data_IF_181469398751
#
_entry.id   IF_181469398751
#
_cell.length_a   1.000
_cell.length_b   1.000
_cell.length_c   1.000
_cell.angle_alpha   90.00
_cell.angle_beta   90.00
_cell.angle_gamma   90.00
#
_symmetry.space_group_name_H-M   'P 1'
#
loop_
_entity.id
_entity.type
_entity.pdbx_description
1 polymer ?
#
# COMPACT_ATOMS: atom_id res chain seq x y z
N UNK A 1 65.56 -25.38 8.28
CA UNK A 1 65.03 -25.49 7.24
C UNK A 1 63.35 -25.66 7.65
N UNK A 2 62.80 -24.22 6.76
CA UNK A 2 61.73 -23.51 6.66
C UNK A 2 60.74 -24.33 5.65
N UNK A 3 59.50 -24.95 6.46
CA UNK A 3 58.44 -25.68 5.55
C UNK A 3 57.69 -24.75 5.84
N UNK A 4 57.08 -23.61 5.81
CA UNK A 4 55.97 -22.63 5.66
C UNK A 4 55.19 -23.22 4.44
N UNK A 5 54.76 -24.22 3.61
CA UNK A 5 53.35 -23.74 2.12
C UNK A 5 52.46 -23.66 2.84
N UNK A 6 52.10 -22.37 2.19
CA UNK A 6 50.85 -21.60 2.13
C UNK A 6 49.67 -22.32 1.28
N UNK A 7 48.82 -22.42 2.28
CA UNK A 7 47.48 -23.19 1.49
C UNK A 7 46.55 -21.87 1.15
N UNK A 8 46.78 -21.28 0.19
CA UNK A 8 45.89 -19.80 -0.49
C UNK A 8 44.71 -20.97 -0.79
N UNK A 9 43.69 -21.33 0.39
CA UNK A 9 42.24 -21.14 -0.48
C UNK A 9 41.75 -20.46 -0.52
N UNK A 10 41.50 -19.85 -1.98
CA UNK A 10 40.85 -19.03 -2.41
C UNK A 10 39.25 -19.72 -2.30
N UNK A 11 39.02 -19.17 -1.24
CA UNK A 11 37.00 -19.11 -0.83
C UNK A 11 36.67 -18.13 -2.00
N UNK A 12 36.08 -19.00 -3.27
CA UNK A 12 35.57 -18.17 -4.13
C UNK A 12 33.97 -17.29 -3.51
N UNK A 13 34.19 -15.92 -3.14
CA UNK A 13 33.35 -15.07 -2.57
C UNK A 13 31.93 -15.68 -4.39
N UNK A 14 31.11 -16.30 -3.80
CA UNK A 14 30.10 -16.35 -4.76
C UNK A 14 29.26 -15.16 -4.90
N UNK A 15 29.77 -14.74 -6.00
CA UNK A 15 29.25 -13.38 -6.54
C UNK A 15 27.52 -13.02 -6.06
N UNK A 16 27.17 -12.33 -5.26
CA UNK A 16 25.69 -12.16 -5.09
C UNK A 16 24.92 -11.72 -6.06
N UNK A 17 24.41 -12.65 -6.78
CA UNK A 17 23.24 -12.77 -7.63
C UNK A 17 22.20 -12.36 -7.91
N UNK A 18 21.49 -11.28 -6.89
CA UNK A 18 20.73 -10.68 -6.50
C UNK A 18 20.92 -9.32 -7.76
N UNK A 19 19.47 -8.81 -8.20
CA UNK A 19 19.20 -7.98 -9.06
C UNK A 19 20.10 -6.64 -8.27
N UNK A 20 21.44 -5.84 -8.61
CA UNK A 20 22.15 -4.18 -7.81
C UNK A 20 20.75 -3.11 -7.90
N UNK A 21 20.30 -2.66 -6.93
CA UNK A 21 19.61 -1.58 -7.25
C UNK A 21 20.65 -0.14 -6.50
N UNK A 22 20.95 0.93 -7.35
CA UNK A 22 22.00 1.72 -7.08
C UNK A 22 21.31 2.86 -6.37
N UNK A 23 20.01 3.20 -6.15
CA UNK A 23 19.45 4.06 -5.27
C UNK A 23 18.40 3.74 -4.27
N UNK A 24 18.31 4.28 -3.08
CA UNK A 24 17.47 3.15 -2.05
C UNK A 24 15.93 3.52 -2.38
N UNK A 25 14.98 2.89 -1.69
CA UNK A 25 14.20 2.75 -1.53
C UNK A 25 13.32 2.98 0.03
N UNK A 26 12.37 3.92 -0.47
CA UNK A 26 11.53 3.80 0.89
C UNK A 26 11.18 3.05 1.89
N UNK A 27 11.14 2.20 2.35
CA UNK A 27 9.91 1.15 3.30
C UNK A 27 9.27 1.68 4.59
N UNK A 28 7.72 1.77 4.31
CA UNK A 28 7.39 1.78 5.10
C UNK A 28 6.31 0.47 6.13
N UNK A 29 6.55 0.28 6.87
CA UNK A 29 6.10 -0.91 7.58
C UNK A 29 4.63 -0.52 8.18
N UNK A 30 3.79 -1.07 8.47
CA UNK A 30 2.46 -0.87 9.09
C UNK A 30 2.07 -1.30 10.14
N UNK A 31 0.50 -2.25 9.95
CA UNK A 31 0.09 -2.87 11.45
C UNK A 31 -0.65 -3.98 10.99
N UNK A 32 -0.79 -4.58 11.90
CA UNK A 32 -1.41 -6.11 12.07
C UNK A 32 -0.92 -7.62 11.42
N UNK A 33 -2.16 -7.93 10.63
CA UNK A 33 -2.15 -9.36 9.53
C UNK A 33 -1.18 -8.63 8.20
N UNK A 34 -1.63 -7.54 7.91
CA UNK A 34 -0.39 -6.62 6.66
C UNK A 34 1.07 -6.75 7.09
N UNK A 35 1.30 -6.29 8.65
CA UNK A 35 2.52 -6.53 8.54
C UNK A 35 3.10 -7.69 8.62
N UNK A 36 2.57 -8.97 8.74
CA UNK A 36 3.29 -9.74 8.81
C UNK A 36 3.02 -10.71 7.44
N UNK A 37 2.33 -10.21 6.85
CA UNK A 37 2.09 -10.93 5.24
C UNK A 37 3.63 -9.75 4.69
N UNK A 38 3.66 -8.43 5.02
CA UNK A 38 4.65 -7.54 4.42
C UNK A 38 6.26 -8.21 4.49
N UNK A 39 6.44 -8.22 5.71
CA UNK A 39 7.27 -8.95 6.19
C UNK A 39 7.86 -11.05 5.48
N UNK A 40 6.67 -11.52 5.20
CA UNK A 40 6.89 -12.68 4.33
C UNK A 40 7.47 -12.27 2.52
N UNK A 41 6.71 -11.11 2.36
CA UNK A 41 6.84 -10.93 0.82
C UNK A 41 7.87 -10.32 0.56
N UNK A 42 8.74 -9.35 1.57
CA UNK A 42 10.20 -8.79 1.57
C UNK A 42 11.11 -9.96 1.76
N UNK A 43 10.87 -10.65 2.48
CA UNK A 43 11.96 -12.10 2.69
C UNK A 43 12.04 -13.37 1.44
N UNK A 44 10.87 -13.56 1.32
CA UNK A 44 10.59 -14.77 0.15
C UNK A 44 10.93 -13.99 -0.95
N UNK A 45 10.25 -12.68 -1.69
CA UNK A 45 10.33 -12.36 -2.61
C UNK A 45 10.86 -11.35 -3.34
N UNK A 46 11.29 -10.63 -2.40
CA UNK A 46 11.96 -8.93 -3.12
C UNK A 46 13.55 -9.55 -2.83
N UNK A 47 14.09 -9.45 -0.81
CA UNK A 47 15.06 -9.25 -1.14
C UNK A 47 15.88 -10.66 -1.49
N UNK A 48 15.37 -11.65 -1.50
CA UNK A 48 16.05 -13.10 -2.27
C UNK A 48 16.12 -12.86 -3.61
N UNK A 49 15.67 -11.59 -4.13
CA UNK A 49 16.12 -11.44 -5.66
C UNK A 49 16.78 -9.84 -5.97
N UNK A 50 16.28 -9.15 -4.87
CA UNK A 50 17.15 -7.79 -5.38
C UNK A 50 17.87 -7.71 -4.36
N UNK A 51 19.02 -6.52 -4.26
CA UNK A 51 19.75 -6.09 -3.37
C UNK A 51 19.67 -4.52 -3.62
N UNK A 52 18.81 -3.96 -2.63
CA UNK A 52 18.10 -2.84 -2.30
C UNK A 52 18.46 -2.13 -1.14
N UNK A 53 19.02 -0.93 -1.00
CA UNK A 53 18.99 -0.28 0.31
C UNK A 53 17.67 0.64 0.57
N UNK A 54 17.28 -0.03 1.63
CA UNK A 54 15.80 0.31 2.69
C UNK A 54 16.07 1.36 3.60
N UNK A 55 15.17 2.53 3.41
CA UNK A 55 15.19 3.76 3.91
C UNK A 55 13.87 3.31 5.10
N UNK A 56 14.28 2.61 6.26
CA UNK A 56 12.94 1.87 6.49
C UNK A 56 12.23 2.52 7.89
N UNK A 57 11.03 2.71 7.95
CA UNK A 57 10.29 3.20 8.48
C UNK A 57 8.74 2.55 9.56
N UNK A 58 8.90 3.03 10.55
CA UNK A 58 8.14 1.94 11.18
C UNK A 58 6.51 2.83 11.64
N UNK A 59 5.47 2.76 10.60
CA UNK A 59 4.68 3.69 10.93
C UNK A 59 3.54 2.20 11.39
N UNK A 60 3.80 1.38 12.03
CA UNK A 60 2.53 0.83 13.23
C UNK A 60 2.39 1.27 14.06
N UNK A 61 1.14 1.59 14.49
CA UNK A 61 0.53 2.50 15.53
C UNK A 61 1.00 2.78 16.90
N UNK A 62 1.61 2.00 17.44
CA UNK A 62 2.56 1.83 18.77
C UNK A 62 3.84 2.66 18.44
N UNK A 63 4.06 2.86 17.55
CA UNK A 63 5.53 3.43 17.30
C UNK A 63 4.75 4.69 17.13
N UNK A 64 4.32 5.10 16.13
CA UNK A 64 3.52 6.47 16.21
C UNK A 64 3.31 7.25 16.91
N UNK A 65 2.30 6.50 18.05
CA UNK A 65 2.16 7.00 19.42
C UNK A 65 3.29 7.44 20.19
N UNK A 66 4.61 6.57 20.17
CA UNK A 66 5.66 6.74 20.68
C UNK A 66 6.13 7.81 20.63
N UNK A 67 6.68 8.15 19.00
CA UNK A 67 6.89 8.91 18.12
C UNK A 67 6.03 10.72 18.09
N UNK A 68 5.22 10.80 18.63
CA UNK A 68 3.81 11.65 18.34
C UNK A 68 3.62 11.55 16.58
N UNK A 69 3.55 10.56 16.38
CA UNK A 69 3.56 10.53 14.63
C UNK A 69 4.52 11.73 14.02
N UNK A 70 5.41 11.88 14.61
CA UNK A 70 6.69 12.69 13.78
C UNK A 70 7.20 11.30 12.70
N UNK A 71 7.14 10.25 13.18
CA UNK A 71 7.86 8.87 12.00
C UNK A 71 7.08 8.89 10.85
N UNK A 72 5.94 9.22 10.81
CA UNK A 72 5.00 9.49 9.43
C UNK A 72 5.26 11.06 8.57
N UNK A 73 5.99 11.89 9.11
CA UNK A 73 6.25 12.82 8.61
C UNK A 73 7.84 12.40 8.36
N UNK A 74 8.14 11.97 8.87
CA UNK A 74 9.68 11.72 8.33
C UNK A 74 10.09 10.77 7.34
N UNK A 75 8.57 9.60 7.39
CA UNK A 75 8.22 8.59 6.33
C UNK A 75 8.42 9.77 4.51
N UNK A 76 7.46 10.72 5.18
CA UNK A 76 7.19 11.40 3.50
C UNK A 76 8.27 12.51 3.21
N UNK A 77 8.77 12.74 4.33
CA UNK A 77 10.34 14.04 3.80
C UNK A 77 11.18 13.23 3.16
N UNK A 78 11.23 11.77 3.56
CA UNK A 78 12.17 10.68 2.79
C UNK A 78 12.04 10.48 1.66
N UNK A 79 10.16 10.28 1.65
CA UNK A 79 9.78 9.75 -0.18
C UNK A 79 10.10 11.08 -0.63
N UNK A 80 9.97 12.21 -0.36
CA UNK A 80 10.68 13.45 -1.20
C UNK A 80 12.12 13.26 -1.63
N UNK A 81 12.93 12.95 -0.54
CA UNK A 81 14.68 12.87 -1.00
C UNK A 81 15.01 11.91 -1.99
N UNK A 82 14.73 10.49 -1.72
CA UNK A 82 14.80 9.25 -2.15
C UNK A 82 13.38 8.91 -3.67
N UNK A 83 12.53 9.64 -3.90
CA UNK A 83 11.97 9.23 -5.04
C UNK A 83 10.89 8.58 -4.75
N UNK A 84 11.12 7.41 -4.53
CA UNK A 84 9.87 6.16 -4.05
C UNK A 84 10.06 5.89 -2.70
N UNK A 85 9.00 5.11 -2.56
CA UNK A 85 8.77 4.78 -1.28
C UNK A 85 7.28 3.28 -1.57
N UNK A 86 7.38 2.73 -0.82
CA UNK A 86 6.50 1.72 -0.85
C UNK A 86 5.67 1.42 0.43
N UNK A 87 4.80 0.59 1.04
CA UNK A 87 3.99 1.12 1.51
C UNK A 87 2.96 0.58 2.12
N UNK A 88 3.16 -0.41 3.32
CA UNK A 88 1.94 -1.26 4.21
C UNK A 88 0.94 -0.50 4.28
N UNK A 89 -0.22 -1.68 4.62
CA UNK A 89 -1.03 -0.80 5.50
C UNK A 89 -0.87 -0.66 6.87
N UNK A 90 -1.73 0.65 7.22
CA UNK A 90 -1.64 1.11 8.58
C UNK A 90 -3.04 1.62 8.92
N UNK A 91 -3.13 1.17 10.80
CA UNK A 91 -4.47 1.59 11.52
C UNK A 91 -4.62 3.34 11.58
N UNK A 92 -5.96 3.94 11.03
CA UNK A 92 -6.24 5.25 11.39
C UNK A 92 -7.06 4.56 12.54
N UNK A 93 -6.95 5.46 13.58
CA UNK A 93 -7.29 4.97 15.38
C UNK A 93 -8.70 5.58 15.45
N UNK A 94 -9.51 5.16 15.76
CA UNK A 94 -10.90 5.67 16.05
C UNK A 94 -10.80 5.57 17.67
N UNK A 95 -11.99 5.82 18.60
CA UNK A 95 -12.22 5.58 19.68
C UNK A 95 -11.74 4.22 20.27
N UNK A 96 -12.19 3.27 20.40
CA UNK A 96 -11.62 2.09 20.33
C UNK A 96 -10.19 1.43 20.04
N UNK A 97 -9.81 1.84 18.91
CA UNK A 97 -8.41 1.44 18.70
C UNK A 97 -7.54 2.45 19.90
N UNK A 98 -8.00 4.10 20.28
CA UNK A 98 -7.17 4.98 21.33
C UNK A 98 -7.43 4.05 22.81
N UNK A 99 -8.36 3.20 22.76
CA UNK A 99 -8.73 2.69 24.06
C UNK A 99 -8.00 1.43 24.40
N UNK A 100 -8.17 1.01 23.19
CA UNK A 100 -7.21 -0.52 23.08
C UNK A 100 -6.03 -0.91 22.99
N UNK A 101 -5.01 0.59 22.76
CA UNK A 101 -3.79 0.74 22.15
C UNK A 101 -3.03 1.48 23.34
N UNK A 102 -4.41 2.29 23.95
CA UNK A 102 -3.95 3.55 25.30
C UNK A 102 -3.13 4.63 24.58
N UNK A 103 -3.55 4.86 23.61
CA UNK A 103 -3.00 5.55 22.42
C UNK A 103 -2.77 7.20 23.41
N UNK A 104 -1.66 8.37 23.28
CA UNK A 104 -1.98 9.52 24.00
C UNK A 104 -3.41 10.50 23.38
N UNK A 105 -3.64 10.42 22.07
CA UNK A 105 -4.54 10.85 21.32
C UNK A 105 -5.04 9.75 20.11
N UNK A 106 -6.52 10.52 19.51
CA UNK A 106 -6.29 9.61 18.60
C UNK A 106 -5.43 10.44 17.55
N UNK A 107 -4.75 9.64 16.49
CA UNK A 107 -3.77 10.00 15.36
C UNK A 107 -4.42 10.32 14.72
N UNK A 108 -4.41 11.18 13.22
CA UNK A 108 -4.59 11.32 11.88
C UNK A 108 -4.20 10.09 11.16
N UNK A 109 -4.86 10.02 10.24
CA UNK A 109 -4.80 8.68 9.08
C UNK A 109 -3.21 9.26 8.68
N UNK A 110 -2.45 8.09 8.27
CA UNK A 110 -0.62 8.09 8.15
C UNK A 110 -0.90 8.50 6.50
N UNK A 111 -2.04 8.06 5.87
CA UNK A 111 -2.23 8.52 4.57
C UNK A 111 -2.11 9.30 4.04
N UNK A 112 -3.30 10.28 4.85
CA UNK A 112 -3.42 11.35 5.07
C UNK A 112 -2.36 12.47 4.80
N UNK A 113 -1.95 12.23 5.60
CA UNK A 113 -0.57 13.16 6.36
C UNK A 113 0.52 13.13 5.09
N UNK A 114 1.11 11.83 4.84
CA UNK A 114 1.76 11.35 3.44
C UNK A 114 1.52 11.69 2.82
N UNK A 115 0.22 12.00 1.84
CA UNK A 115 -0.69 12.19 0.85
C UNK A 115 -0.53 14.10 1.03
N UNK A 116 -0.70 14.62 2.09
CA UNK A 116 -0.84 16.17 2.06
C UNK A 116 0.55 16.36 1.75
N UNK A 117 1.82 15.83 2.33
CA UNK A 117 3.07 16.02 2.87
C UNK A 117 3.57 16.22 1.03
N UNK A 118 3.36 15.11 0.07
CA UNK A 118 3.86 14.72 -0.66
C UNK A 118 3.09 15.65 -1.89
N UNK A 119 1.77 15.90 -1.73
CA UNK A 119 0.66 16.55 -3.06
C UNK A 119 0.14 15.79 -3.81
N UNK A 120 0.46 14.38 -3.97
CA UNK A 120 0.50 14.17 -5.44
C UNK A 120 -0.75 13.83 -5.67
N UNK A 121 -1.14 13.05 -6.46
CA UNK A 121 -2.32 12.22 -7.38
C UNK A 121 -2.37 10.81 -7.17
N UNK A 122 -3.18 9.87 -6.51
CA UNK A 122 -3.09 8.83 -6.25
C UNK A 122 -3.84 8.03 -7.66
N UNK A 123 -3.23 7.20 -8.05
CA UNK A 123 -4.13 6.22 -9.44
C UNK A 123 -4.00 5.01 -8.57
N UNK A 124 -5.27 4.70 -8.85
CA UNK A 124 -5.80 3.02 -8.72
C UNK A 124 -6.18 2.58 -9.92
N UNK A 125 -5.26 0.92 -10.14
CA UNK A 125 -6.03 0.47 -11.26
C UNK A 125 -6.34 -1.02 -10.77
N UNK A 126 -7.22 -1.60 -11.21
CA UNK A 126 -7.67 -3.45 -10.78
C UNK A 126 -6.02 -3.90 -11.41
N UNK A 127 -6.30 -5.02 -10.99
CA UNK A 127 -5.79 -6.29 -10.91
C UNK A 127 -6.51 -7.00 -11.37
N UNK A 128 -5.80 -7.29 -12.61
CA UNK A 128 -7.18 -8.39 -13.74
C UNK A 128 -6.87 -9.86 -13.47
N UNK A 129 -7.69 -11.19 -13.17
CA UNK A 129 -7.70 -12.29 -13.23
C UNK A 129 -8.91 -12.71 -14.12
N UNK A 130 -8.12 -13.47 -14.95
CA UNK A 130 -9.36 -13.98 -16.01
C UNK A 130 -9.99 -14.85 -15.58
N UNK A 131 -9.80 -15.74 -14.38
CA UNK A 131 -10.83 -16.43 -13.49
C UNK A 131 -11.51 -15.95 -12.66
N UNK A 132 -11.28 -14.59 -11.78
CA UNK A 132 -12.19 -14.09 -10.46
C UNK A 132 -13.66 -13.32 -11.72
N UNK A 133 -14.75 -13.55 -11.34
CA UNK A 133 -15.73 -12.98 -11.86
C UNK A 133 -15.67 -11.51 -11.68
N UNK A 134 -15.93 -11.09 -12.61
CA UNK A 134 -16.16 -8.89 -12.23
C UNK A 134 -17.43 -8.70 -12.02
N UNK A 135 -17.44 -7.89 -10.49
CA UNK A 135 -18.37 -7.64 -10.22
C UNK A 135 -19.67 -6.68 -11.19
N UNK A 136 -19.24 -6.03 -12.37
CA UNK A 136 -20.16 -5.77 -13.18
C UNK A 136 -19.58 -6.24 -14.49
N UNK A 137 -19.71 -7.69 -14.41
CA UNK A 137 -20.02 -8.22 -15.72
C UNK A 137 -19.89 -7.86 -17.59
N UNK A 138 -20.03 -6.34 -17.92
CA UNK A 138 -20.51 -6.23 -18.76
C UNK A 138 -19.29 -5.02 -19.07
N UNK A 139 -18.26 -4.89 -17.87
CA UNK A 139 -17.11 -3.86 -17.64
C UNK A 139 -16.14 -4.87 -18.66
N UNK A 140 -15.37 -4.36 -19.90
CA UNK A 140 -14.17 -5.31 -20.21
C UNK A 140 -13.26 -4.57 -20.66
N UNK A 141 -12.93 -3.88 -20.08
CA UNK A 141 -11.81 -2.69 -19.53
C UNK A 141 -11.33 -2.65 -18.65
N UNK A 142 -10.05 -2.02 -17.89
CA UNK A 142 -9.98 -1.96 -17.02
C UNK A 142 -9.82 -0.13 -16.43
N UNK A 143 -10.86 0.46 -15.30
CA UNK A 143 -11.15 1.67 -15.11
C UNK A 143 -9.79 2.14 -13.99
N UNK A 144 -8.89 2.91 -14.53
CA UNK A 144 -8.25 3.79 -13.72
C UNK A 144 -8.73 5.09 -12.82
N UNK A 145 -8.71 4.96 -11.79
CA UNK A 145 -9.22 6.35 -10.76
C UNK A 145 -7.85 6.84 -10.47
N UNK A 146 -8.36 8.40 -10.70
CA UNK A 146 -7.62 9.37 -9.79
C UNK A 146 -8.10 10.01 -8.59
N UNK A 147 -7.30 10.44 -7.65
CA UNK A 147 -7.59 10.68 -6.70
C UNK A 147 -6.75 11.77 -5.72
N UNK A 148 -7.06 13.11 -6.01
CA UNK A 148 -6.25 14.24 -5.66
C UNK A 148 -5.94 14.28 -4.44
N UNK A 149 -5.02 15.07 -3.68
CA UNK A 149 -4.63 15.22 -2.70
C UNK A 149 -5.48 16.36 -2.21
N UNK A 150 -5.37 17.23 -2.79
CA UNK A 150 -6.73 18.41 -2.34
C UNK A 150 -8.24 18.57 -2.60
N UNK A 151 -8.67 17.57 -3.50
CA UNK A 151 -10.10 16.48 -3.48
C UNK A 151 -10.65 15.86 -2.49
N UNK A 152 -9.53 15.47 -1.56
CA UNK A 152 -9.51 14.41 -0.85
C UNK A 152 -10.10 14.83 0.69
N UNK A 153 -11.25 13.62 1.36
CA UNK A 153 -11.74 14.24 2.69
C UNK A 153 -11.00 14.16 3.83
N UNK A 154 -9.20 13.77 3.49
CA UNK A 154 -8.57 14.49 5.04
C UNK A 154 -8.03 15.73 4.75
N UNK A 155 -8.35 16.29 3.64
CA UNK A 155 -8.08 18.13 3.34
C UNK A 155 -9.57 19.02 3.61
N UNK A 156 -10.80 18.01 3.57
CA UNK A 156 -12.22 18.68 4.11
C UNK A 156 -11.83 19.28 5.51
N UNK A 157 -12.55 20.67 5.82
CA UNK A 157 -13.07 21.21 6.64
C UNK A 157 -14.52 20.47 7.50
N UNK A 158 -13.95 20.39 8.44
CA UNK A 158 -15.35 19.38 9.69
C UNK A 158 -15.58 20.86 10.41
N UNK A 159 -16.93 20.67 10.80
CA UNK A 159 -17.26 22.18 11.86
C UNK A 159 -18.54 21.42 12.59
N UNK A 160 -18.49 22.28 13.66
CA UNK A 160 -19.70 21.42 14.37
C UNK A 160 -20.19 22.47 15.01
N UNK A 161 -21.59 22.40 15.30
CA UNK A 161 -22.36 23.66 15.73
C UNK A 161 -23.12 23.75 16.94
N UNK A 162 -23.57 24.36 17.93
CA UNK A 162 -24.03 23.96 19.45
C UNK A 162 -25.61 24.79 19.32
N UNK A 163 -25.66 25.56 18.22
CA UNK A 163 -26.94 26.60 18.00
C UNK A 163 -27.75 26.74 17.00
N UNK A 164 -28.62 27.43 17.11
CA UNK A 164 -29.42 27.47 15.61
C UNK A 164 -28.37 28.72 15.03
N UNK A 165 -28.65 28.85 13.63
CA UNK A 165 -28.01 29.76 12.43
C UNK A 165 -27.57 29.53 11.42
N UNK A 166 -27.32 30.52 10.31
CA UNK A 166 -27.00 30.16 8.95
C UNK A 166 -25.21 29.94 8.89
N UNK A 167 -25.16 28.76 8.23
CA UNK A 167 -23.77 28.24 7.87
C UNK A 167 -23.85 29.21 6.25
N UNK A 168 -22.73 29.95 5.94
CA UNK A 168 -22.55 30.62 4.45
C UNK A 168 -20.62 30.28 4.53
N UNK A 169 -20.78 29.89 3.08
CA UNK A 169 -20.10 30.22 1.92
C UNK A 169 -19.32 31.58 1.82
N UNK A 170 -18.14 32.15 2.15
CA UNK A 170 -17.90 33.43 1.54
C UNK A 170 -16.43 33.14 0.47
N UNK A 171 -15.96 33.77 -0.66
CA UNK A 171 -15.05 33.54 -1.30
C UNK A 171 -14.77 35.30 -1.22
N UNK A 172 -14.10 35.57 -0.91
CA UNK A 172 -12.87 36.59 -1.20
C UNK A 172 -11.88 36.71 -2.10
N UNK A 173 -12.01 37.52 -3.08
CA UNK A 173 -10.80 37.29 -4.38
C UNK A 173 -9.73 38.56 -3.64
N UNK A 174 -7.95 37.57 -3.97
CA UNK A 174 -7.09 38.21 -3.72
C UNK A 174 -6.51 39.45 -4.26
N UNK A 175 -7.17 40.20 -5.46
CA UNK A 175 -7.16 41.27 -6.17
C UNK A 175 -8.22 41.91 -5.80
N UNK A 176 -8.88 42.05 -4.64
CA UNK A 176 -9.46 43.18 -4.01
C UNK A 176 -10.86 43.27 -4.50
N UNK A 177 -11.59 42.43 -5.35
CA UNK A 177 -12.45 42.64 -6.03
C UNK A 177 -13.41 42.30 -4.81
N UNK A 178 -15.23 42.25 -5.31
CA UNK A 178 -16.00 42.15 -3.92
C UNK A 178 -16.33 40.55 -3.90
N UNK A 179 -16.07 40.08 -2.46
CA UNK A 179 -16.39 39.50 -2.13
C UNK A 179 -18.02 38.56 -2.76
N UNK A 180 -17.98 37.24 -2.70
CA UNK A 180 -19.23 36.18 -3.33
C UNK A 180 -19.57 35.60 -1.88
N UNK A 181 -20.94 35.88 -1.72
CA UNK A 181 -21.41 34.79 -0.49
C UNK A 181 -22.45 34.03 -1.27
N UNK A 182 -22.17 33.00 -0.34
CA UNK A 182 -23.43 31.42 -0.72
C UNK A 182 -23.99 30.97 0.87
N UNK A 183 -25.39 31.02 1.51
CA UNK A 183 -25.86 30.70 2.24
C UNK A 183 -25.86 29.22 1.66
N UNK A 184 -25.32 28.50 2.63
CA UNK A 184 -25.30 26.87 2.33
C UNK A 184 -26.69 26.27 3.11
N UNK A 185 -26.73 26.27 5.07
CA UNK A 185 -27.87 25.60 5.36
C UNK A 185 -28.31 26.75 6.17
N UNK A 186 -29.21 26.54 7.08
CA UNK A 186 -29.91 27.29 8.39
C UNK A 186 -30.37 25.87 8.99
N UNK A 187 -29.43 26.13 10.04
CA UNK A 187 -29.56 25.16 11.34
C UNK A 187 -30.76 25.49 12.23
N UNK A 188 -31.47 24.72 12.35
CA UNK A 188 -32.39 25.05 13.34
C UNK A 188 -32.50 24.93 15.03
N UNK A 189 -31.10 24.11 14.92
CA UNK A 189 -30.80 23.66 16.60
C UNK A 189 -29.01 23.28 16.07
N UNK A 190 -28.51 22.41 16.76
CA UNK A 190 -26.82 22.09 16.79
C UNK A 190 -27.26 20.93 15.62
N UNK A 191 -25.82 20.85 15.34
CA UNK A 191 -25.95 20.09 14.21
C UNK A 191 -24.40 19.81 13.92
N UNK A 192 -23.74 19.60 12.22
CA UNK A 192 -22.50 19.26 11.93
C UNK A 192 -22.07 19.77 10.60
N UNK A 193 -21.21 19.95 10.10
CA UNK A 193 -20.87 19.56 8.89
C UNK A 193 -19.91 19.37 8.14
N UNK A 194 -19.63 19.37 6.71
CA UNK A 194 -18.06 18.95 6.29
C UNK A 194 -18.11 19.30 4.89
N UNK A 195 -16.99 20.24 4.68
CA UNK A 195 -16.68 21.12 3.16
C UNK A 195 -15.79 20.48 2.97
N UNK A 196 -16.06 19.50 1.53
CA UNK A 196 -14.50 19.22 0.66
C UNK A 196 -14.49 20.24 -0.85
N UNK A 197 -13.66 20.81 -0.85
CA UNK A 197 -13.57 21.33 -2.46
C UNK A 197 -12.16 20.93 -3.30
N UNK A 198 -12.87 20.81 -4.14
CA UNK A 198 -11.92 19.96 -5.31
C UNK A 198 -11.69 20.62 -6.32
N UNK A 199 -10.39 20.67 -7.36
CA UNK A 199 -10.00 21.10 -8.43
C UNK A 199 -10.49 20.60 -9.58
N UNK A 200 -10.74 19.20 -9.63
CA UNK A 200 -11.23 18.24 -10.29
C UNK A 200 -11.91 16.48 -9.78
N UNK A 201 -11.72 16.13 -10.83
CA UNK A 201 -12.79 14.91 -10.48
C UNK A 201 -12.38 13.39 -10.54
N UNK A 202 -12.89 12.18 -9.54
CA UNK A 202 -12.65 11.05 -9.87
C UNK A 202 -13.54 10.32 -8.74
N UNK A 203 -14.00 9.01 -9.80
CA UNK A 203 -14.53 7.89 -8.67
C UNK A 203 -13.80 6.65 -9.12
N UNK A 204 -14.36 5.05 -8.01
CA UNK A 204 -14.10 3.99 -8.13
C UNK A 204 -14.40 3.38 -6.68
N UNK A 205 -14.36 1.60 -6.90
CA UNK A 205 -14.20 0.59 -5.97
C UNK A 205 -13.21 -0.02 -5.56
N UNK A 206 -13.34 -0.89 -4.51
CA UNK A 206 -12.06 -1.72 -3.92
C UNK A 206 -12.12 -2.89 -4.02
N UNK A 207 -10.78 -3.99 -3.90
CA UNK A 207 -10.96 -4.97 -4.01
C UNK A 207 -9.30 -5.36 -4.50
N UNK A 208 -9.45 -5.79 -5.67
CA UNK A 208 -7.82 -6.23 -6.19
C UNK A 208 -7.42 -5.08 -6.84
N UNK A 209 -6.84 -4.31 -7.04
CA UNK A 209 -6.55 -2.64 -6.64
C UNK A 209 -4.98 -2.63 -6.66
N UNK A 210 -4.53 -1.92 -7.07
CA UNK A 210 -3.10 -1.10 -7.06
C UNK A 210 -3.62 0.41 -6.39
N UNK A 211 -2.81 0.79 -5.86
CA UNK A 211 -2.36 2.18 -5.47
C UNK A 211 -1.16 3.00 -5.38
N UNK A 212 -0.87 4.06 -6.54
CA UNK A 212 0.77 4.56 -6.47
C UNK A 212 -0.09 6.51 -6.35
N UNK A 213 0.51 6.76 -5.37
CA UNK A 213 0.77 8.10 -5.21
C UNK A 213 1.98 8.31 -6.30
N UNK A 214 1.53 9.69 -7.50
CA UNK A 214 2.52 10.18 -7.91
C UNK A 214 2.71 12.08 -7.57
N UNK A 215 3.80 12.21 -7.33
CA UNK A 215 4.09 13.64 -7.19
C UNK A 215 3.82 14.45 -8.44
N UNK A 216 3.38 15.57 -8.33
CA UNK A 216 3.18 16.66 -9.86
C UNK A 216 4.98 16.86 -10.19
N UNK A 217 5.88 16.39 -9.83
CA UNK A 217 7.20 16.37 -10.25
C UNK A 217 7.63 14.92 -11.38
N UNK A 218 6.39 14.27 -11.12
CA UNK A 218 6.45 13.21 -12.18
C UNK A 218 7.70 11.92 -11.75
N UNK A 219 8.49 12.19 -10.59
CA UNK A 219 9.34 11.46 -10.58
C UNK A 219 9.07 10.50 -9.05
N UNK A 220 8.51 11.39 -8.24
CA UNK A 220 8.23 11.19 -6.64
C UNK A 220 7.15 10.05 -6.24
N UNK A 221 7.12 8.81 -6.25
CA UNK A 221 6.42 7.81 -6.04
C UNK A 221 5.77 7.37 -4.53
N UNK A 222 4.50 7.34 -4.24
CA UNK A 222 4.58 6.33 -3.17
C UNK A 222 3.69 4.91 -3.78
N UNK A 223 3.89 4.17 -3.52
CA UNK A 223 3.21 2.84 -3.51
C UNK A 223 3.06 1.98 -2.25
N UNK A 224 1.43 2.06 -2.71
CA UNK A 224 0.85 1.16 -1.32
C UNK A 224 -0.08 0.19 -1.70
N UNK A 225 -0.62 -0.72 -1.24
CA UNK A 225 -1.75 -1.44 -1.00
C UNK A 225 -3.23 -0.80 -0.81
N UNK A 226 -4.34 -0.91 -1.59
CA UNK A 226 -5.61 -0.54 -1.78
C UNK A 226 -6.66 -0.73 -0.61
N UNK A 227 -6.00 -1.30 0.39
CA UNK A 227 -6.61 -2.11 1.64
C UNK A 227 -6.18 -1.94 3.07
N UNK A 228 -7.20 -2.05 3.98
CA UNK A 228 -6.34 -1.89 5.25
C UNK A 228 -6.14 -2.91 5.65
N UNK A 229 -5.64 -3.43 7.01
CA UNK A 229 -4.99 -4.22 8.13
C UNK A 229 -5.00 -5.58 8.39
N UNK A 230 -6.66 -5.71 7.79
CA UNK A 230 -7.07 -6.98 7.95
C UNK A 230 -6.80 -7.62 9.18
N UNK A 231 -7.33 -6.91 10.09
CA UNK A 231 -7.54 -6.91 11.61
C UNK A 231 -8.34 -8.26 12.28
N UNK A 232 -9.10 -8.94 11.76
CA UNK A 232 -9.97 -9.96 11.80
C UNK A 232 -9.12 -11.29 11.57
N UNK A 233 -8.21 -11.46 10.38
CA UNK A 233 -7.16 -12.79 10.32
C UNK A 233 -6.14 -12.22 11.27
N UNK A 234 -5.75 -11.19 11.50
CA UNK A 234 -4.63 -10.80 12.92
C UNK A 234 -5.01 -11.53 14.16
N UNK A 235 -6.58 -11.07 14.31
CA UNK A 235 -7.10 -12.27 15.73
C UNK A 235 -6.99 -13.09 15.57
N UNK A 236 -7.11 -14.12 14.37
CA UNK A 236 -7.29 -15.80 14.12
C UNK A 236 -5.56 -15.60 13.96
N UNK A 237 -4.29 -14.92 14.02
CA UNK A 237 -2.88 -15.52 14.02
C UNK A 237 -2.73 -15.62 14.97
N UNK A 238 -3.23 -14.21 15.88
CA UNK A 238 -2.81 -14.18 17.47
C UNK A 238 -3.06 -15.19 18.03
N UNK A 239 -4.44 -16.23 17.82
CA UNK A 239 -4.79 -17.83 18.81
C UNK A 239 -3.98 -18.77 18.18
N UNK A 240 -3.01 -18.28 17.13
CA UNK A 240 -1.89 -19.55 16.66
C UNK A 240 -2.75 -20.31 15.08
N UNK A 241 -4.32 -19.57 14.61
CA UNK A 241 -4.73 -19.92 14.00
C UNK A 241 -4.01 -19.85 12.60
N UNK A 242 -4.26 -20.45 11.53
CA UNK A 242 -3.73 -20.37 10.22
C UNK A 242 -4.76 -19.49 9.58
N UNK A 243 -4.77 -18.48 8.40
CA UNK A 243 -5.03 -17.78 8.02
C UNK A 243 -4.89 -17.38 6.44
N UNK A 244 -6.17 -17.19 5.61
CA UNK A 244 -5.81 -17.19 4.24
C UNK A 244 -6.35 -15.50 3.47
N UNK A 245 -5.46 -14.85 3.50
CA UNK A 245 -5.29 -13.28 3.42
C UNK A 245 -4.42 -12.97 2.45
N UNK A 246 -4.89 -12.10 0.95
CA UNK A 246 -4.26 -12.54 -0.21
C UNK A 246 -3.53 -10.98 0.30
N UNK A 247 -2.49 -11.35 -0.19
CA UNK A 247 -1.01 -10.95 -0.07
C UNK A 247 -1.07 -9.86 -1.69
N UNK A 248 -1.78 -10.10 -2.46
CA UNK A 248 -1.40 -9.56 -4.22
C UNK A 248 -1.40 -8.11 -4.09
N UNK A 249 -2.30 -7.24 -3.65
CA UNK A 249 -2.08 -5.78 -3.57
C UNK A 249 -0.87 -5.74 -2.83
N UNK A 250 -0.46 -5.96 -1.67
CA UNK A 250 0.80 -5.95 -1.23
C UNK A 250 2.21 -5.73 -2.12
N UNK A 251 2.17 -7.19 -2.42
CA UNK A 251 3.38 -7.84 -3.74
C UNK A 251 3.09 -6.87 -4.63
N UNK A 252 2.12 -5.97 -5.07
CA UNK A 252 2.08 -5.21 -6.28
C UNK A 252 2.56 -3.88 -6.01
N UNK A 253 2.44 -3.47 -4.68
CA UNK A 253 2.91 -2.19 -3.90
C UNK A 253 4.59 -1.92 -4.27
N UNK A 254 4.85 -3.57 -3.84
CA UNK A 254 6.29 -3.60 -3.80
C UNK A 254 7.27 -3.42 -5.11
N UNK A 255 6.48 -4.55 -5.83
CA UNK A 255 6.82 -4.13 -7.87
C UNK A 255 6.57 -2.98 -8.71
N UNK A 256 5.49 -2.21 -8.15
CA UNK A 256 5.25 -0.63 -8.85
C UNK A 256 6.55 0.15 -8.20
N UNK A 257 6.62 -0.02 -7.26
CA UNK A 257 8.06 0.92 -6.34
C UNK A 257 9.30 0.58 -7.17
N UNK A 258 9.37 -0.84 -6.64
CA UNK A 258 10.71 -1.01 -7.53
C UNK A 258 10.99 -0.89 -9.45
N UNK A 259 9.73 -1.23 -9.79
CA UNK A 259 9.65 -0.31 -11.37
C UNK A 259 10.34 0.54 -11.64
N UNK A 260 8.90 1.51 -10.89
CA UNK A 260 9.52 2.81 -10.94
C UNK A 260 10.83 2.92 -10.62
N UNK A 261 11.73 2.68 -9.51
CA UNK A 261 12.95 2.69 -9.12
C UNK A 261 13.73 2.44 -10.26
N UNK A 262 13.29 0.88 -11.35
CA UNK A 262 14.14 0.43 -12.03
C UNK A 262 14.19 1.93 -13.35
N UNK A 263 12.85 2.60 -13.34
CA UNK A 263 12.90 3.28 -14.36
C UNK A 263 13.49 4.69 -13.98
N UNK A 264 13.97 5.16 -13.12
CA UNK A 264 14.20 6.45 -12.57
C UNK A 264 15.92 6.31 -13.07
N UNK A 265 16.65 4.86 -12.53
CA UNK A 265 17.90 4.54 -12.69
C UNK A 265 18.00 3.93 -14.12
N UNK A 266 17.57 3.58 -14.70
CA UNK A 266 17.95 2.92 -16.17
C UNK A 266 18.56 1.64 -15.94
N UNK A 267 17.51 0.68 -14.75
CA UNK A 267 18.11 -0.70 -14.03
C UNK A 267 16.74 -1.32 -14.84
N UNK A 268 17.19 -2.19 -15.94
CA UNK A 268 16.58 -2.59 -16.65
C UNK A 268 15.77 -3.93 -16.34
N UNK A 269 17.16 -4.62 -15.67
CA UNK A 269 16.78 -5.69 -14.49
C UNK A 269 16.01 -5.89 -13.38
N UNK A 270 15.89 -4.80 -13.17
CA UNK A 270 14.66 -4.29 -11.94
C UNK A 270 13.59 -4.58 -12.51
N UNK A 271 13.21 -3.46 -13.49
CA UNK A 271 11.75 -3.92 -14.21
C UNK A 271 11.20 -4.74 -14.92
N UNK A 272 12.25 -5.41 -14.95
CA UNK A 272 11.83 -7.08 -15.73
C UNK A 272 11.36 -7.81 -14.88
N UNK A 273 11.69 -7.99 -13.57
CA UNK A 273 12.01 -8.75 -12.30
C UNK A 273 10.24 -8.24 -11.56
N UNK A 274 10.31 -6.99 -11.73
CA UNK A 274 8.77 -6.54 -11.30
C UNK A 274 7.80 -6.84 -11.61
N UNK A 275 8.01 -6.40 -13.26
CA UNK A 275 6.58 -7.00 -14.15
C UNK A 275 6.33 -8.30 -14.64
N UNK A 276 7.40 -9.66 -14.00
CA UNK A 276 7.32 -11.21 -14.57
C UNK A 276 6.88 -11.34 -12.77
N UNK A 277 7.11 -10.62 -11.64
CA UNK A 277 6.81 -11.15 -10.32
C UNK A 277 5.42 -11.01 -10.13
N UNK A 278 4.78 -9.71 -10.77
CA UNK A 278 3.00 -9.59 -11.23
C UNK A 278 2.49 -10.95 -12.23
N UNK A 279 3.32 -10.86 -13.03
CA UNK A 279 2.59 -11.59 -13.94
C UNK A 279 2.53 -13.03 -13.52
N UNK A 280 3.57 -13.44 -12.57
CA UNK A 280 3.39 -14.70 -11.61
C UNK A 280 2.71 -15.15 -10.77
N UNK A 281 2.12 -13.62 -10.01
CA UNK A 281 1.35 -13.81 -9.30
C UNK A 281 -0.53 -13.89 -10.06
N UNK A 282 -0.53 -13.55 -11.27
CA UNK A 282 -1.55 -13.01 -11.57
C UNK A 282 -1.98 -14.85 -11.84
N UNK A 283 -0.68 -15.66 -12.85
CA UNK A 283 -0.68 -17.21 -13.78
C UNK A 283 -1.16 -17.94 -12.20
N UNK A 284 -0.63 -17.55 -11.22
CA UNK A 284 -0.84 -18.21 -9.73
C UNK A 284 -2.52 -18.15 -9.72
N UNK A 285 -2.83 -17.47 -9.42
CA UNK A 285 -4.02 -17.11 -9.18
C UNK A 285 -5.31 -17.94 -10.89
N UNK A 286 -4.75 -17.83 -11.67
CA UNK A 286 -5.27 -18.21 -12.76
C UNK A 286 -5.07 -19.81 -12.99
N UNK A 287 -4.29 -20.45 -12.35
CA UNK A 287 -3.49 -21.60 -12.19
C UNK A 287 -5.17 -22.35 -11.43
N UNK A 288 -5.67 -21.79 -10.29
CA UNK A 288 -6.38 -22.29 -9.22
C UNK A 288 -6.17 -21.87 -8.26
N UNK A 289 -4.57 -21.82 -7.88
CA UNK A 289 -3.92 -21.17 -6.91
C UNK A 289 -4.29 -20.40 -6.50
N UNK A 290 -5.55 -19.90 -4.89
CA UNK A 290 -5.79 -18.52 -4.84
C UNK A 290 -6.02 -18.30 -3.27
N UNK A 291 -6.29 -17.29 -2.76
CA UNK A 291 -6.64 -16.98 -1.35
C UNK A 291 -8.28 -17.50 -1.00
N UNK A 292 -8.35 -17.85 0.08
CA UNK A 292 -10.01 -18.01 0.16
C UNK A 292 -11.16 -16.46 -0.23
N UNK A 293 -10.76 -15.38 -0.27
CA UNK A 293 -11.72 -14.12 -0.86
C UNK A 293 -11.83 -14.43 -2.29
N UNK A 294 -10.67 -14.41 -3.11
CA UNK A 294 -10.32 -14.64 -4.87
C UNK A 294 -11.61 -16.01 -4.92
N UNK A 295 -11.11 -17.31 -4.27
CA UNK A 295 -11.95 -18.51 -4.57
C UNK A 295 -13.21 -18.12 -3.94
N UNK A 296 -13.79 -17.54 -3.00
CA UNK A 296 -15.09 -16.99 -2.24
C UNK A 296 -15.65 -16.00 -3.69
N UNK A 297 -15.12 -15.37 -4.70
CA UNK A 297 -16.02 -14.94 -5.77
C UNK A 297 -15.80 -15.88 -6.77
N UNK A 298 -15.65 -16.94 -6.90
CA UNK A 298 -15.82 -18.10 -8.04
C UNK A 298 -17.20 -19.08 -7.48
N UNK A 299 -16.84 -19.09 -6.06
CA UNK A 299 -17.97 -20.51 -6.10
C UNK A 299 -18.58 -19.93 -4.57
N UNK A 300 -18.36 -18.78 -4.31
CA UNK A 300 -19.35 -18.44 -2.88
C UNK A 300 -18.93 -18.83 -1.81
N UNK A 301 -18.74 -17.97 -0.64
CA UNK A 301 -17.55 -17.88 0.90
C UNK A 301 -18.25 -18.85 1.11
N UNK A 302 -19.33 -19.85 1.41
CA UNK A 302 -19.75 -20.62 2.19
C UNK A 302 -19.55 -22.12 1.53
N UNK A 303 -19.02 -21.98 0.11
CA UNK A 303 -18.49 -23.38 0.00
C UNK A 303 -17.34 -23.37 -0.71
N UNK A 304 -16.73 -22.32 0.10
CA UNK A 304 -14.85 -22.83 -0.20
C UNK A 304 -14.32 -23.81 0.95
N UNK A 305 -13.24 -24.95 0.22
CA UNK A 305 -12.93 -25.77 1.16
C UNK A 305 -11.54 -25.83 1.06
N UNK A 306 -10.92 -25.51 2.19
CA UNK A 306 -9.03 -25.33 1.99
C UNK A 306 -8.71 -26.86 1.41
N UNK A 307 -7.86 -26.27 0.77
CA UNK A 307 -6.99 -27.73 -0.05
C UNK A 307 -7.92 -27.83 -1.28
N UNK A 308 -8.88 -27.67 -1.66
CA UNK A 308 -9.79 -27.96 -2.57
C UNK A 308 -9.90 -27.03 -3.55
N UNK A 309 -10.15 -25.40 -2.93
CA UNK A 309 -10.73 -23.86 -3.60
C UNK A 309 -9.34 -23.33 -3.08
N UNK A 310 -9.16 -23.08 -2.26
CA UNK A 310 -7.93 -21.98 -1.78
C UNK A 310 -7.07 -22.91 -0.47
N UNK A 311 -6.49 -21.88 -0.68
CA UNK A 311 -4.97 -22.20 0.39
C UNK A 311 -4.77 -20.76 1.46
N UNK A 312 -4.12 -21.62 2.33
CA UNK A 312 -3.15 -20.06 3.61
C UNK A 312 -2.56 -19.59 2.77
N UNK A 313 -2.45 -18.12 3.38
CA UNK A 313 -1.18 -16.83 3.32
C UNK A 313 0.06 -17.42 2.94
N UNK A 314 0.69 -18.63 3.83
CA UNK A 314 2.08 -19.17 3.61
C UNK A 314 2.05 -20.06 2.47
N UNK A 315 0.78 -20.82 2.20
CA UNK A 315 0.81 -21.82 1.15
C UNK A 315 0.58 -20.84 -0.69
N UNK A 316 0.26 -19.84 -0.61
CA UNK A 316 -0.28 -18.88 -1.37
C UNK A 316 1.46 -18.28 -1.83
N UNK A 317 1.81 -17.90 -0.96
CA UNK A 317 2.96 -17.28 -1.09
C UNK A 317 4.32 -17.81 -1.73
N UNK A 318 4.43 -18.96 -1.27
CA UNK A 318 5.23 -20.17 -1.12
C UNK A 318 5.13 -20.94 -2.82
N UNK A 319 3.74 -20.71 -3.16
CA UNK A 319 3.25 -21.37 -4.73
C UNK A 319 3.86 -19.61 -5.67
N UNK A 320 3.29 -18.77 -5.42
CA UNK A 320 4.23 -17.65 -5.86
C UNK A 320 5.82 -17.61 -6.22
N UNK A 321 6.75 -17.74 -4.89
CA UNK A 321 7.84 -18.41 -4.68
C UNK A 321 8.45 -19.31 -5.70
N UNK A 322 7.88 -19.93 -5.94
CA UNK A 322 8.00 -21.48 -6.28
C UNK A 322 7.87 -21.28 -8.31
N UNK A 323 7.01 -20.49 -8.34
CA UNK A 323 6.89 -20.26 -9.42
C UNK A 323 7.24 -19.22 -10.09
N UNK A 324 7.88 -18.03 -9.46
CA UNK A 324 9.00 -17.25 -9.89
C UNK A 324 10.60 -17.85 -9.95
N UNK A 325 10.85 -18.80 -9.13
CA UNK A 325 11.91 -19.54 -8.74
C UNK A 325 12.34 -20.22 -10.03
N UNK A 326 11.43 -20.57 -10.69
CA UNK A 326 11.08 -21.68 -11.77
C UNK A 326 11.30 -20.72 -13.10
N UNK A 327 10.53 -19.86 -13.38
CA UNK A 327 10.38 -18.79 -14.82
C UNK A 327 11.90 -18.48 -14.33
N UNK A 328 12.54 -17.34 -13.02
CA UNK A 328 14.32 -17.48 -13.40
C UNK A 328 14.83 -18.25 -13.71
N UNK A 329 14.73 -19.82 -13.73
CA UNK A 329 15.67 -20.92 -14.08
C UNK A 329 16.55 -21.03 -12.60
N UNK A 330 15.95 -20.70 -11.51
CA UNK A 330 16.57 -21.03 -10.50
C UNK A 330 16.27 -22.56 -10.13
N UNK A 331 17.09 -23.61 -9.23
CA UNK A 331 16.93 -24.42 -8.69
C UNK A 331 16.51 -24.71 -7.49
#
# INVERSE_FOLDING_TARGET
MDCSALLDHHVGTDADKRIKVSSPVVEMDGDEMTRIIWEFIKEKLILSNVAVDLKYYDLGLPYRDQTNDQVTIDSALATQKYNVAVKCATITPDEARVEEFKLKKMWKSPNGTIRNILGGTVFREPIICKNIPRLVTGWTQAITIGRHAFGDQYKATDFVVDKPGKFKMVFTPRDGSKAQEWEVFDFPGGGCGMGMYNTDEGFGSLGLMTSVLVCPDGKTIEAEAAHGTVTRHFREHQKGNPTSTNPIASIFAWTRGLEHRGKLDGNADLIRFSQLLEKVCVETVESGVMTKDLAGCIHGLSNCKLNEHYVNTTDFLDAIKNNLDKTLGKK
#
